data_IF_594165300105
#
_entry.id   IF_594165300105
#
_cell.length_a   1.000
_cell.length_b   1.000
_cell.length_c   1.000
_cell.angle_alpha   90.00
_cell.angle_beta   90.00
_cell.angle_gamma   90.00
#
_symmetry.space_group_name_H-M   'P 1'
#
loop_
_entity.id
_entity.type
_entity.pdbx_description
1 polymer ?
#
# COMPACT_ATOMS: atom_id res chain seq x y z
N UNK A 1 21.32 1.63 1.42
CA UNK A 1 21.16 1.68 2.32
C UNK A 1 19.53 2.04 3.00
N UNK A 2 18.67 2.83 2.47
CA UNK A 2 17.29 3.61 2.54
C UNK A 2 16.27 2.22 2.09
N UNK A 3 16.36 1.40 1.05
CA UNK A 3 15.99 -0.07 0.80
C UNK A 3 15.59 -0.94 1.90
N UNK A 4 17.35 -0.98 2.42
CA UNK A 4 17.09 -2.26 3.48
C UNK A 4 16.40 -1.81 5.09
N UNK A 5 16.41 -0.47 5.30
CA UNK A 5 15.86 0.07 6.05
C UNK A 5 14.53 0.13 5.89
N UNK A 6 13.98 0.27 4.42
CA UNK A 6 12.49 0.13 4.81
C UNK A 6 12.43 -1.41 4.92
N UNK A 7 12.81 -2.55 4.39
CA UNK A 7 12.37 -4.02 4.20
C UNK A 7 13.14 -4.39 5.98
N UNK A 8 13.38 -3.96 6.57
CA UNK A 8 14.09 -4.18 7.54
C UNK A 8 12.60 -3.94 8.87
N UNK A 9 11.98 -2.72 8.27
CA UNK A 9 10.25 -2.65 8.70
C UNK A 9 9.35 -3.54 8.53
N UNK A 10 9.43 -4.21 7.12
CA UNK A 10 7.92 -4.72 6.54
C UNK A 10 8.07 -6.04 7.46
N UNK A 11 7.18 -6.60 8.02
CA UNK A 11 6.32 -7.58 8.85
C UNK A 11 6.52 -8.94 7.80
N UNK A 12 7.98 -9.84 7.95
CA UNK A 12 8.22 -10.99 7.22
C UNK A 12 6.64 -12.33 7.14
N UNK A 13 5.99 -11.99 8.37
CA UNK A 13 4.81 -12.59 8.02
C UNK A 13 3.73 -12.71 6.74
N UNK A 14 4.11 -11.41 6.86
CA UNK A 14 2.98 -10.47 4.98
C UNK A 14 3.52 -10.71 4.38
N UNK A 15 5.04 -10.36 4.34
CA UNK A 15 5.71 -10.21 2.87
C UNK A 15 7.01 -10.08 3.27
N UNK A 16 7.59 -10.83 2.11
CA UNK A 16 9.28 -11.75 2.46
C UNK A 16 9.66 -11.43 0.84
N UNK A 17 11.06 -12.24 0.88
CA UNK A 17 12.06 -11.91 -0.34
C UNK A 17 11.86 -10.72 -1.04
N UNK A 18 11.30 -9.59 -0.53
CA UNK A 18 11.62 -8.15 -0.98
C UNK A 18 12.73 -7.38 -1.63
N UNK A 19 12.44 -7.00 -3.00
CA UNK A 19 13.83 -6.76 -4.04
C UNK A 19 13.42 -5.43 -4.59
N UNK A 20 15.00 -4.47 -4.57
CA UNK A 20 14.02 -2.96 -4.69
C UNK A 20 13.73 -3.06 -6.02
N UNK A 21 13.03 -1.88 -6.11
CA UNK A 21 11.85 -1.63 -7.14
C UNK A 21 12.32 -0.18 -7.58
N UNK A 22 13.41 -0.07 -7.98
CA UNK A 22 13.92 1.30 -7.98
C UNK A 22 13.53 2.46 -9.55
N UNK A 23 12.71 1.50 -10.28
CA UNK A 23 11.79 2.33 -11.44
C UNK A 23 10.72 3.29 -10.71
N UNK A 24 10.36 2.76 -9.20
CA UNK A 24 9.60 3.43 -8.36
C UNK A 24 10.22 4.88 -7.68
N UNK A 25 11.64 4.64 -7.88
CA UNK A 25 12.46 5.53 -6.92
C UNK A 25 12.41 7.10 -7.24
N UNK A 26 12.43 8.33 -6.78
CA UNK A 26 12.32 9.63 -8.42
C UNK A 26 12.60 10.68 -6.97
N UNK A 27 12.34 12.05 -6.91
CA UNK A 27 12.95 13.09 -5.92
C UNK A 27 11.65 13.20 -4.76
N UNK A 28 10.76 12.21 -4.45
CA UNK A 28 9.68 12.31 -3.21
C UNK A 28 9.75 10.99 -3.31
N UNK A 29 10.27 9.73 -3.73
CA UNK A 29 10.36 8.50 -3.46
C UNK A 29 11.91 7.76 -3.27
N UNK A 30 12.18 7.99 -1.55
CA UNK A 30 13.14 7.29 -1.56
C UNK A 30 14.03 6.03 -1.52
N UNK A 31 12.83 4.88 -1.25
CA UNK A 31 13.28 3.79 -1.36
C UNK A 31 11.69 2.86 -2.04
N UNK A 32 11.62 2.08 -2.86
CA UNK A 32 10.77 1.13 -2.94
C UNK A 32 11.67 -0.12 -3.50
N UNK A 33 10.41 -1.03 -3.07
CA UNK A 33 10.77 -2.42 -2.75
C UNK A 33 9.21 -3.20 -3.48
N UNK A 34 9.57 -4.57 -4.11
CA UNK A 34 8.64 -5.47 -4.20
C UNK A 34 8.60 -6.70 -3.57
N UNK A 35 7.76 -6.74 -3.07
CA UNK A 35 7.88 -8.23 -2.24
C UNK A 35 6.74 -9.23 -1.96
N UNK A 36 7.46 -10.26 -2.29
CA UNK A 36 6.28 -11.64 -2.34
C UNK A 36 5.56 -12.02 -1.02
N UNK A 37 4.33 -12.04 -1.45
CA UNK A 37 2.67 -12.27 -0.56
C UNK A 37 3.26 -13.46 0.38
N UNK A 38 3.50 -13.50 1.45
CA UNK A 38 3.06 -15.13 2.39
C UNK A 38 2.04 -15.78 1.93
N UNK A 39 0.91 -15.24 1.95
CA UNK A 39 -0.84 -15.57 1.61
C UNK A 39 -1.10 -15.64 0.17
N UNK A 40 -2.01 -15.67 -0.10
CA UNK A 40 -2.53 -15.65 -1.46
C UNK A 40 -3.39 -14.29 -1.22
N UNK A 41 -3.26 -13.98 -2.49
CA UNK A 41 -4.35 -13.08 -2.37
C UNK A 41 -4.19 -11.89 -3.86
N UNK A 42 -3.02 -11.07 -3.55
CA UNK A 42 -2.13 -10.29 -4.49
C UNK A 42 -2.15 -10.88 -5.97
N UNK A 43 -2.33 -10.61 -7.38
CA UNK A 43 -1.72 -11.28 -8.47
C UNK A 43 -0.49 -10.56 -8.87
N UNK A 44 -0.09 -9.93 -7.80
CA UNK A 44 1.88 -8.81 -8.16
C UNK A 44 1.65 -8.89 -6.81
N UNK A 45 3.29 -9.23 -6.91
CA UNK A 45 4.43 -8.62 -5.93
C UNK A 45 3.63 -7.34 -5.05
N UNK A 46 3.40 -7.01 -4.13
CA UNK A 46 2.56 -5.32 -3.67
C UNK A 46 4.18 -4.75 -3.62
N UNK A 47 3.89 -3.45 -3.82
CA UNK A 47 5.21 -2.77 -3.93
C UNK A 47 4.61 -1.88 -2.48
N UNK A 48 5.86 -0.95 -1.88
CA UNK A 48 5.93 -0.40 -0.48
C UNK A 48 7.06 0.59 -0.87
N UNK A 49 6.86 1.80 -0.69
CA UNK A 49 7.24 2.93 -0.90
C UNK A 49 7.27 3.75 0.08
N UNK A 50 8.50 4.29 0.42
CA UNK A 50 8.96 4.77 1.37
C UNK A 50 9.09 7.10 0.79
N UNK A 51 8.31 7.59 1.37
CA UNK A 51 8.49 9.13 0.64
C UNK A 51 9.51 9.79 1.34
N UNK A 52 10.13 10.67 0.36
CA UNK A 52 10.55 11.45 1.28
C UNK A 52 10.57 12.61 2.78
N UNK A 53 8.73 12.74 2.51
CA UNK A 53 8.30 13.69 3.26
C UNK A 53 6.75 13.23 3.66
N UNK A 54 5.64 13.58 4.28
CA UNK A 54 4.93 13.63 4.54
C UNK A 54 4.12 14.64 3.31
N UNK A 55 4.91 15.21 3.02
CA UNK A 55 4.17 16.10 1.71
C UNK A 55 4.21 15.29 0.86
N UNK A 56 4.87 14.47 0.10
CA UNK A 56 5.28 13.82 -1.37
C UNK A 56 3.86 12.56 -1.06
N UNK A 57 4.46 12.15 0.29
CA UNK A 57 3.14 10.59 0.47
C UNK A 57 1.74 11.36 0.09
N UNK A 58 1.10 12.69 0.71
CA UNK A 58 0.21 13.35 0.44
C UNK A 58 -0.09 13.43 -0.74
N UNK A 59 0.68 14.27 -1.55
CA UNK A 59 0.70 14.62 -2.88
C UNK A 59 -0.05 13.09 -3.95
N UNK A 60 0.87 11.79 -4.18
CA UNK A 60 1.03 11.06 -4.29
C UNK A 60 -0.27 10.18 -4.09
N UNK A 61 -0.60 10.48 -2.79
CA UNK A 61 -1.96 9.61 -2.35
C UNK A 61 -3.41 11.09 -3.03
N UNK A 62 -3.16 12.10 -3.16
CA UNK A 62 -4.45 12.87 -3.68
C UNK A 62 -4.22 12.67 -5.16
N UNK A 63 -3.56 12.39 -5.67
CA UNK A 63 -3.31 11.54 -7.46
C UNK A 63 -4.08 10.49 -7.60
N UNK A 64 -4.01 9.63 -6.78
CA UNK A 64 -4.76 8.44 -7.01
C UNK A 64 -5.57 8.52 -6.12
N UNK A 65 -6.30 8.79 -5.26
CA UNK A 65 -7.75 9.27 -4.89
C UNK A 65 -8.62 10.23 -5.53
N UNK A 66 -7.52 10.65 -6.47
CA UNK A 66 -8.66 11.40 -7.51
C UNK A 66 -9.72 10.89 -8.34
N UNK A 67 -11.10 11.96 -7.89
CA UNK A 67 -12.49 11.15 -8.29
C UNK A 67 -13.12 10.07 -7.69
N UNK A 68 -12.77 9.97 -6.23
CA UNK A 68 -12.98 9.15 -5.03
C UNK A 68 -13.61 9.44 -4.26
N UNK A 69 -14.64 9.17 -4.03
CA UNK A 69 -15.78 9.45 -2.31
C UNK A 69 -15.04 8.40 -1.72
N UNK A 70 -15.66 9.31 0.10
CA UNK A 70 -15.47 8.12 1.58
C UNK A 70 -16.31 7.11 1.53
N UNK A 71 -17.25 5.97 0.76
CA UNK A 71 -17.53 5.12 0.67
C UNK A 71 -17.23 3.66 1.29
N UNK A 72 -15.91 3.55 1.85
CA UNK A 72 -15.09 2.85 2.29
C UNK A 72 -15.41 1.46 0.94
N UNK A 73 -13.90 0.95 0.68
CA UNK A 73 -13.64 -0.28 0.00
C UNK A 73 -14.13 -1.28 0.71
N UNK A 74 -14.82 -1.93 1.30
CA UNK A 74 -16.48 -2.98 1.49
C UNK A 74 -17.15 -2.55 0.53
N UNK A 75 -17.69 -1.38 0.47
CA UNK A 75 -18.28 -0.22 -0.62
C UNK A 75 -17.99 -0.57 -1.96
N UNK A 76 -16.92 -0.73 -2.26
CA UNK A 76 -16.65 -0.13 -3.77
C UNK A 76 -15.40 0.94 -3.75
N UNK A 77 -15.12 1.38 -4.67
CA UNK A 77 -14.04 2.28 -5.29
C UNK A 77 -14.08 3.62 -4.07
N UNK A 78 -13.28 3.72 -3.40
CA UNK A 78 -13.17 4.45 -2.03
C UNK A 78 -11.75 5.21 -1.90
N UNK A 79 -11.89 6.40 -1.17
CA UNK A 79 -10.52 6.58 -0.47
C UNK A 79 -11.37 7.61 0.95
N UNK A 80 -10.73 6.12 1.97
CA UNK A 80 -10.87 6.69 3.28
C UNK A 80 -10.11 6.45 4.49
N UNK A 81 -10.03 7.03 5.80
CA UNK A 81 -9.62 6.40 6.87
C UNK A 81 -9.69 5.61 6.88
N UNK A 82 -8.14 4.31 7.34
CA UNK A 82 -8.04 3.13 8.02
C UNK A 82 -6.90 2.83 8.93
N UNK A 83 -8.00 2.19 9.88
CA UNK A 83 -7.55 2.16 11.52
C UNK A 83 -6.82 0.68 11.44
N UNK A 84 -5.90 0.68 12.14
CA UNK A 84 -4.87 -0.58 13.01
C UNK A 84 -5.42 -0.02 14.37
N UNK A 85 -6.16 -1.56 14.96
CA UNK A 85 -6.28 -1.84 16.27
C UNK A 85 -6.92 -0.54 17.16
N UNK A 86 -7.52 0.14 16.44
CA UNK A 86 -8.56 1.48 16.74
C UNK A 86 -7.67 2.50 16.49
N UNK A 87 -6.38 3.09 16.37
CA UNK A 87 -5.71 4.09 15.85
C UNK A 87 -5.69 4.26 14.60
N UNK A 88 -6.21 5.89 14.04
CA UNK A 88 -5.70 5.65 12.47
C UNK A 88 -4.09 6.09 12.15
N UNK A 89 -4.00 4.99 10.98
CA UNK A 89 -2.90 4.82 10.41
C UNK A 89 -2.26 5.91 9.05
N UNK A 90 -3.79 6.00 8.61
CA UNK A 90 -3.95 6.27 7.12
C UNK A 90 -4.90 6.74 6.46
N UNK A 91 -4.24 6.63 5.31
CA UNK A 91 -5.39 6.25 4.09
C UNK A 91 -5.77 5.16 3.15
N UNK A 92 -6.55 4.66 2.86
CA UNK A 92 -6.65 3.50 2.18
C UNK A 92 -7.82 3.84 1.22
N UNK A 93 -7.04 3.75 -0.10
CA UNK A 93 -7.34 3.92 -1.45
C UNK A 93 -7.85 2.84 -2.22
N UNK A 94 -8.99 1.89 -2.45
CA UNK A 94 -9.20 1.23 -3.52
C UNK A 94 -9.74 1.79 -4.81
N UNK A 95 -9.85 1.23 -6.05
CA UNK A 95 -10.20 1.34 -7.27
C UNK A 95 -9.84 0.15 -8.45
N UNK A 96 -10.35 -0.03 -9.54
CA UNK A 96 -10.15 -0.59 -10.47
C UNK A 96 -8.61 -0.54 -11.33
N UNK A 97 -7.79 -1.22 -11.35
CA UNK A 97 -6.36 -1.43 -11.67
C UNK A 97 -6.32 -1.56 -12.74
N UNK A 98 -5.21 -1.96 -13.86
CA UNK A 98 -4.93 -2.29 -15.08
C UNK A 98 -5.49 -3.51 -15.42
N UNK A 99 -6.43 -3.38 -16.92
CA UNK A 99 -6.27 -5.03 -17.46
C UNK A 99 -7.63 -5.92 -16.64
N UNK A 100 -8.49 -5.25 -15.98
CA UNK A 100 -9.60 -5.82 -14.62
C UNK A 100 -9.29 -6.18 -13.72
N UNK A 101 -7.88 -5.85 -13.04
CA UNK A 101 -7.94 -5.69 -11.61
C UNK A 101 -8.54 -5.26 -10.77
N UNK A 102 -8.06 -5.18 -9.74
CA UNK A 102 -8.62 -4.17 -8.35
C UNK A 102 -7.51 -3.89 -7.23
N UNK A 103 -6.97 -2.56 -7.03
CA UNK A 103 -6.25 -2.19 -7.00
C UNK A 103 -6.40 -1.48 -5.13
N UNK A 104 -5.76 -2.23 -4.04
CA UNK A 104 -5.64 -1.36 -2.82
C UNK A 104 -4.74 -0.93 -2.88
N UNK A 105 -4.37 0.64 -1.96
CA UNK A 105 -3.20 0.92 -1.92
C UNK A 105 -3.53 1.99 -0.49
N UNK A 106 -2.47 2.01 0.71
CA UNK A 106 -3.03 2.52 2.12
C UNK A 106 -1.39 2.83 2.38
N UNK A 107 -1.74 4.07 3.17
CA UNK A 107 -0.56 5.00 4.01
C UNK A 107 -0.27 4.66 5.09
N UNK A 108 0.49 4.70 5.46
CA UNK A 108 1.37 5.01 7.13
C UNK A 108 1.74 6.32 7.24
N UNK A 109 0.51 7.34 7.61
CA UNK A 109 0.68 8.50 7.57
C UNK A 109 2.12 9.00 8.38
N UNK A 110 2.14 8.85 9.39
CA UNK A 110 3.24 8.67 10.68
C UNK A 110 4.53 8.10 10.18
N UNK A 111 4.88 7.54 8.74
CA UNK A 111 5.93 6.96 8.78
C UNK A 111 6.08 6.94 7.08
N UNK A 112 5.33 8.32 6.60
CA UNK A 112 5.59 8.94 5.13
C UNK A 112 5.81 7.16 4.08
N UNK A 113 5.08 6.03 4.71
CA UNK A 113 5.31 4.88 3.91
C UNK A 113 3.48 4.63 3.11
N UNK A 114 3.79 4.01 1.62
CA UNK A 114 2.61 3.67 1.21
C UNK A 114 2.93 2.37 0.68
N UNK A 115 1.97 1.39 0.54
CA UNK A 115 1.52 0.22 0.19
C UNK A 115 0.94 0.09 -0.93
N UNK A 116 1.25 -0.42 -1.94
CA UNK A 116 0.15 -0.92 -3.21
C UNK A 116 0.14 -2.39 -3.22
N UNK A 117 -1.16 -3.16 -3.27
CA UNK A 117 -1.07 -4.52 -3.93
C UNK A 117 -2.50 -4.22 -4.99
N UNK A 118 -2.45 -5.55 -5.71
CA UNK A 118 -3.38 -5.61 -6.48
C UNK A 118 -3.23 -7.16 -6.92
N UNK A 119 -5.06 -7.54 -7.29
CA UNK A 119 -5.78 -8.79 -7.10
C UNK A 119 -6.58 -8.71 -8.18
N UNK A 120 -6.74 -10.01 -9.03
CA UNK A 120 -7.66 -10.08 -10.07
C UNK A 120 -9.01 -9.32 -10.04
N UNK A 121 -9.43 -9.74 -8.73
CA UNK A 121 -10.66 -8.81 -8.62
C UNK A 121 -11.11 -8.12 -7.20
N UNK A 122 -11.67 -7.30 -6.92
CA UNK A 122 -12.38 -6.25 -5.46
C UNK A 122 -12.28 -7.53 -4.36
N UNK A 123 -12.94 -8.39 -4.47
CA UNK A 123 -13.15 -9.34 -2.96
C UNK A 123 -12.01 -9.92 -2.89
N UNK A 124 -11.03 -10.46 -3.73
CA UNK A 124 -9.76 -11.35 -3.40
C UNK A 124 -8.77 -9.98 -2.68
N UNK A 125 -8.43 -8.47 -3.17
CA UNK A 125 -7.87 -7.88 -2.81
C UNK A 125 -8.23 -7.48 -1.18
N UNK A 126 -9.72 -7.40 -1.60
CA UNK A 126 -10.15 -6.37 0.09
C UNK A 126 -10.02 -8.02 1.00
N UNK A 127 -10.56 -9.16 1.14
CA UNK A 127 -10.34 -10.00 1.94
C UNK A 127 -8.28 -9.90 2.48
N UNK A 128 -7.79 -9.66 1.58
CA UNK A 128 -6.47 -9.76 1.68
C UNK A 128 -5.86 -8.45 2.75
N UNK A 129 -6.23 -7.58 2.08
CA UNK A 129 -5.81 -6.20 3.17
C UNK A 129 -6.43 -6.21 4.46
N UNK A 130 -7.71 -7.15 4.24
CA UNK A 130 -8.08 -6.65 5.53
C UNK A 130 -7.48 -8.00 6.37
N UNK A 131 -6.81 -9.03 6.57
CA UNK A 131 -6.00 -9.61 6.82
C UNK A 131 -4.63 -9.12 7.58
N UNK A 132 -4.02 -8.00 6.43
CA UNK A 132 -2.43 -8.04 6.15
C UNK A 132 -2.36 -6.32 6.16
N UNK A 133 -3.05 -5.49 6.31
CA UNK A 133 -2.98 -4.33 6.41
C UNK A 133 -1.83 -3.79 7.13
N UNK A 134 -1.57 -4.02 8.56
CA UNK A 134 -1.02 -3.53 9.03
C UNK A 134 0.69 -4.64 8.83
N UNK A 135 0.83 -4.16 7.59
CA UNK A 135 2.18 -5.04 7.41
C UNK A 135 3.57 -4.11 7.66
N UNK A 136 3.78 -3.25 8.41
CA UNK A 136 4.98 -2.38 9.16
C UNK A 136 5.22 -2.65 10.37
N UNK A 137 6.08 -3.37 10.58
CA UNK A 137 6.51 -3.35 12.17
C UNK A 137 7.41 -2.37 13.14
N UNK A 138 6.48 -2.11 13.96
CA UNK A 138 7.35 -0.95 15.28
C UNK A 138 9.02 -0.89 14.91
#
# INVERSE_FOLDING_TARGET
MGQQALVDRIDARVLAGCVPAFAQENDKVIAAVNCAVVRPGPARNPLVMRFIDAKALKAWLAGLSAGLGPRGCAHGDSSSPWNHEGTATGTLVCKPGANGSYLAAWTFDDEDVAAVAEAGDRRTIWIWWKDNAYLLTP
#
